data_IF_127632028357
#
_entry.id   IF_127632028357
#
_cell.length_a   1.000
_cell.length_b   1.000
_cell.length_c   1.000
_cell.angle_alpha   90.00
_cell.angle_beta   90.00
_cell.angle_gamma   90.00
#
_symmetry.space_group_name_H-M   'P 1'
#
loop_
_entity.id
_entity.type
_entity.pdbx_description
1 polymer ?
#
# COMPACT_ATOMS: atom_id res chain seq x y z
N UNK A 1 -1.11 15.56 12.42
CA UNK A 1 -1.06 14.64 11.54
C UNK A 1 0.45 13.88 11.58
N UNK A 2 0.84 12.54 11.63
CA UNK A 2 1.77 11.86 11.08
C UNK A 2 1.20 10.86 10.25
N UNK A 3 1.70 11.44 8.34
CA UNK A 3 1.27 10.93 7.36
C UNK A 3 2.30 10.81 5.78
N UNK A 4 2.87 10.10 5.31
CA UNK A 4 3.63 10.52 4.52
C UNK A 4 3.08 9.88 3.19
N UNK A 5 4.14 10.35 2.10
CA UNK A 5 4.07 9.20 0.93
C UNK A 5 5.29 9.48 0.70
N UNK A 6 5.55 7.48 -0.28
CA UNK A 6 7.09 7.26 -0.30
C UNK A 6 6.58 6.18 -1.37
N UNK A 7 8.03 6.12 -1.71
CA UNK A 7 8.21 4.91 -2.83
C UNK A 7 8.98 3.93 -2.39
N UNK A 8 8.58 2.80 -2.63
CA UNK A 8 9.17 1.70 -1.84
C UNK A 8 10.59 1.46 -2.77
N UNK A 9 11.39 1.17 -2.41
CA UNK A 9 12.92 0.70 -3.07
C UNK A 9 13.20 -0.31 -2.96
N UNK A 10 13.67 -1.00 -2.19
CA UNK A 10 13.69 -2.21 -1.87
C UNK A 10 13.68 -2.71 0.03
N UNK A 11 14.26 -3.79 -0.52
CA UNK A 11 14.91 -4.25 1.27
C UNK A 11 16.23 -4.38 1.71
N UNK A 12 16.66 -4.29 2.66
CA UNK A 12 18.01 -4.83 3.38
C UNK A 12 17.55 -5.49 4.92
N UNK A 13 18.52 -5.27 5.10
CA UNK A 13 19.08 -6.04 6.58
C UNK A 13 19.31 -4.80 7.87
N UNK A 14 19.13 -4.47 9.02
CA UNK A 14 19.35 -3.57 10.09
C UNK A 14 19.63 -4.69 11.19
N UNK A 15 21.35 -4.17 12.12
CA UNK A 15 21.63 -5.22 13.21
C UNK A 15 20.93 -4.22 14.04
N UNK A 16 19.95 -4.61 15.33
CA UNK A 16 20.30 -4.24 16.75
C UNK A 16 20.14 -5.18 17.85
N UNK A 17 21.06 -4.80 18.21
CA UNK A 17 21.21 -6.08 19.28
C UNK A 17 21.52 -7.26 19.18
N UNK A 18 22.74 -7.32 18.29
CA UNK A 18 23.08 -8.72 18.11
C UNK A 18 21.74 -9.30 17.18
N UNK A 19 21.02 -8.75 16.53
CA UNK A 19 19.81 -10.04 16.14
C UNK A 19 19.46 -8.76 14.74
N UNK A 20 19.85 -9.83 13.17
CA UNK A 20 19.32 -9.07 12.02
C UNK A 20 17.43 -8.83 11.93
N UNK A 21 17.11 -7.33 11.78
CA UNK A 21 16.23 -7.28 11.59
C UNK A 21 15.87 -6.99 10.07
N UNK A 22 15.52 -7.39 9.16
CA UNK A 22 14.56 -7.43 7.98
C UNK A 22 14.09 -5.94 7.82
N UNK A 23 14.25 -4.71 7.10
CA UNK A 23 13.90 -4.09 6.74
C UNK A 23 13.56 -3.41 5.36
N UNK A 24 12.29 -2.82 4.86
CA UNK A 24 11.78 -2.24 3.60
C UNK A 24 12.58 -0.72 3.79
N UNK A 25 12.91 0.10 2.83
CA UNK A 25 13.15 1.05 2.26
C UNK A 25 11.96 2.18 2.11
N UNK A 26 11.86 2.65 2.46
CA UNK A 26 10.65 3.68 1.74
C UNK A 26 11.31 4.84 1.46
N UNK A 27 11.31 5.48 -0.11
CA UNK A 27 11.96 6.99 -0.26
C UNK A 27 10.82 7.71 0.33
N UNK A 28 11.07 8.63 0.66
CA UNK A 28 9.96 9.81 0.83
C UNK A 28 10.48 11.11 0.17
N UNK A 29 11.68 11.60 -0.54
CA UNK A 29 11.53 12.53 -1.03
C UNK A 29 10.87 13.07 -2.29
N UNK A 30 10.78 14.34 -1.78
CA UNK A 30 9.79 15.08 -2.60
C UNK A 30 8.24 14.76 -2.00
N UNK A 31 8.38 14.53 -1.00
CA UNK A 31 6.10 14.76 -1.04
C UNK A 31 6.14 15.81 -0.46
N UNK A 32 5.53 16.70 -0.79
CA UNK A 32 4.90 17.92 -0.72
C UNK A 32 3.40 18.30 -0.05
N UNK A 33 3.09 18.95 0.95
CA UNK A 33 2.10 19.89 1.35
C UNK A 33 1.49 20.72 0.00
N UNK A 34 0.14 19.68 -0.98
CA UNK A 34 -0.31 20.49 -2.01
C UNK A 34 -1.51 21.36 -1.83
N UNK A 35 -2.56 21.11 -1.20
CA UNK A 35 -3.62 21.86 -0.44
C UNK A 35 -4.63 21.09 0.38
N UNK A 36 -5.44 22.34 1.14
CA UNK A 36 -6.10 22.34 2.03
C UNK A 36 -7.16 22.19 1.86
N UNK A 37 -8.02 20.85 2.21
CA UNK A 37 -9.63 20.70 1.25
C UNK A 37 -10.90 19.84 2.34
N UNK A 38 -11.36 20.85 2.78
CA UNK A 38 -12.36 20.13 3.38
C UNK A 38 -12.04 19.77 4.77
N UNK A 39 -10.90 20.09 6.02
CA UNK A 39 -10.21 19.67 6.31
C UNK A 39 -9.24 18.73 6.60
N UNK A 40 -8.96 18.13 5.44
CA UNK A 40 -7.84 17.30 4.96
C UNK A 40 -6.70 18.04 4.67
N UNK A 41 -5.74 17.78 4.86
CA UNK A 41 -4.45 17.91 3.87
C UNK A 41 -4.15 16.89 2.85
N UNK A 42 -3.81 17.47 1.31
CA UNK A 42 -3.25 17.05 0.35
C UNK A 42 -1.82 16.54 -0.08
N UNK A 43 -1.44 15.59 0.45
CA UNK A 43 -0.16 15.22 -0.25
C UNK A 43 0.38 14.68 -1.26
N UNK A 44 1.34 14.83 -1.79
CA UNK A 44 1.53 14.91 -3.09
C UNK A 44 3.05 14.24 -3.50
N UNK A 45 2.80 13.06 -4.43
CA UNK A 45 4.58 12.89 -4.86
C UNK A 45 4.62 12.93 -6.01
N UNK A 46 5.90 13.00 -6.69
CA UNK A 46 6.35 12.69 -7.86
C UNK A 46 5.45 13.80 -8.80
N UNK A 47 5.91 14.31 -9.87
CA UNK A 47 5.68 15.53 -11.36
C UNK A 47 5.52 14.73 -12.42
N UNK A 48 4.37 15.03 -13.04
CA UNK A 48 3.66 14.64 -14.59
C UNK A 48 5.02 15.23 -15.44
N UNK A 49 4.81 14.63 -16.57
CA UNK A 49 5.29 15.76 -17.86
C UNK A 49 4.75 16.66 -18.54
N UNK A 50 2.94 16.18 -18.32
CA UNK A 50 2.14 17.01 -18.78
C UNK A 50 0.73 17.25 -18.09
N UNK A 51 0.10 18.78 -18.15
CA UNK A 51 -0.58 18.49 -17.10
C UNK A 51 -1.86 19.81 -17.71
N UNK A 52 -2.85 19.93 -17.55
CA UNK A 52 -3.92 20.67 -18.43
C UNK A 52 -3.58 22.23 -17.27
N UNK A 53 -4.11 22.98 -18.16
CA UNK A 53 -4.72 24.42 -17.69
C UNK A 53 -5.30 24.53 -16.20
N UNK A 54 -6.41 23.71 -16.26
CA UNK A 54 -6.93 23.38 -15.08
C UNK A 54 -6.12 22.54 -13.53
N UNK A 55 -5.54 21.85 -13.92
CA UNK A 55 -4.58 21.06 -12.87
C UNK A 55 -3.47 21.98 -12.86
N UNK A 56 -2.71 22.63 -13.37
CA UNK A 56 -1.77 23.66 -13.35
C UNK A 56 -2.69 25.06 -12.01
N UNK A 57 -3.64 25.40 -12.49
CA UNK A 57 -3.98 26.16 -11.18
C UNK A 57 -4.54 25.51 -10.48
N UNK A 58 -4.78 24.12 -10.07
CA UNK A 58 -5.21 23.73 -9.16
C UNK A 58 -3.77 23.86 -8.22
N UNK A 59 -2.84 23.48 -8.59
CA UNK A 59 -1.19 23.09 -8.07
C UNK A 59 -0.35 24.43 -8.17
N UNK A 60 -0.79 25.56 -8.05
CA UNK A 60 -0.93 26.56 -8.69
C UNK A 60 0.83 26.71 -7.42
N UNK A 61 0.69 26.11 -6.50
CA UNK A 61 1.57 26.90 -4.97
C UNK A 61 2.97 25.69 -5.09
N UNK A 62 2.39 24.29 -5.76
CA UNK A 62 4.09 23.72 -5.80
C UNK A 62 4.48 23.70 -7.31
N UNK A 63 4.08 24.74 -8.11
CA UNK A 63 4.36 24.67 -9.35
C UNK A 63 4.47 23.28 -10.62
N UNK A 64 3.70 22.27 -10.21
CA UNK A 64 3.74 21.03 -11.14
C UNK A 64 2.32 20.15 -11.17
N UNK A 65 2.33 19.54 -11.70
CA UNK A 65 0.98 18.93 -11.78
C UNK A 65 1.49 17.36 -11.32
N UNK A 66 0.91 16.92 -9.76
CA UNK A 66 1.73 15.86 -8.91
C UNK A 66 0.96 14.54 -9.58
N UNK A 67 2.27 13.54 -9.70
CA UNK A 67 2.13 11.78 -10.09
C UNK A 67 0.80 11.23 -9.24
N UNK A 68 1.31 11.45 -8.02
CA UNK A 68 0.68 10.72 -6.66
C UNK A 68 -0.07 11.46 -5.65
N UNK A 69 -1.40 11.73 -5.32
CA UNK A 69 -1.96 12.68 -4.14
C UNK A 69 -2.91 11.56 -3.29
N UNK A 70 -2.71 11.91 -1.75
CA UNK A 70 -3.32 10.99 -1.13
C UNK A 70 -4.05 12.48 -0.12
N UNK A 71 -5.38 12.41 0.32
CA UNK A 71 -6.19 13.32 1.35
C UNK A 71 -6.11 13.02 2.48
N UNK A 72 -5.44 13.29 3.63
CA UNK A 72 -5.35 12.62 4.77
C UNK A 72 -6.17 13.69 5.81
N UNK A 73 -7.11 13.16 6.66
CA UNK A 73 -7.69 13.92 7.95
C UNK A 73 -6.69 14.10 8.81
N UNK A 74 -6.29 15.48 9.17
CA UNK A 74 -5.99 16.15 10.18
C UNK A 74 -4.99 17.90 9.67
N UNK A 75 -4.74 18.62 10.62
CA UNK A 75 -4.36 19.89 10.12
C UNK A 75 -2.84 19.64 10.13
N UNK A 76 -2.30 20.65 9.27
CA UNK A 76 -0.94 20.81 8.80
C UNK A 76 0.10 20.86 10.24
N UNK A 77 0.82 20.23 10.27
CA UNK A 77 1.83 20.05 11.52
C UNK A 77 2.56 21.16 11.73
N UNK A 78 2.75 22.28 12.76
CA UNK A 78 2.73 23.61 13.22
C UNK A 78 4.43 23.58 12.20
N UNK A 79 4.72 24.95 11.53
CA UNK A 79 5.50 25.64 11.16
C UNK A 79 6.05 25.37 9.50
N UNK A 80 4.50 23.78 9.15
CA UNK A 80 4.91 24.09 7.78
C UNK A 80 3.46 24.62 6.97
N UNK A 81 4.20 25.22 5.63
CA UNK A 81 2.94 25.73 4.78
C UNK A 81 2.38 24.93 3.14
N UNK A 82 1.91 25.63 2.71
CA UNK A 82 1.55 25.09 1.71
C UNK A 82 2.62 24.94 0.76
N UNK A 83 3.06 23.90 0.03
CA UNK A 83 4.33 24.06 -1.27
C UNK A 83 5.72 23.24 -0.41
N UNK A 84 5.17 23.27 1.10
CA UNK A 84 6.69 22.74 1.88
C UNK A 84 7.03 21.38 1.22
N UNK A 85 8.12 20.87 1.73
CA UNK A 85 8.51 19.18 1.67
C UNK A 85 7.91 19.10 2.91
N UNK A 86 7.31 17.46 2.68
CA UNK A 86 7.15 16.69 4.00
C UNK A 86 8.57 15.87 4.08
N UNK A 87 9.29 15.81 5.34
CA UNK A 87 10.31 15.18 5.81
C UNK A 87 10.07 13.92 5.89
N UNK A 88 11.15 13.05 6.16
CA UNK A 88 11.08 12.12 6.89
C UNK A 88 11.32 11.75 8.82
N UNK A 89 12.00 12.76 8.82
CA UNK A 89 11.97 13.33 10.33
C UNK A 89 10.31 13.89 10.93
N UNK A 90 9.43 13.70 10.58
CA UNK A 90 8.20 13.63 10.95
C UNK A 90 8.10 12.51 11.29
N UNK A 91 8.35 11.29 11.57
CA UNK A 91 8.06 10.24 12.55
C UNK A 91 9.73 10.06 12.97
N UNK A 92 9.48 9.28 13.98
CA UNK A 92 10.44 9.29 15.26
C UNK A 92 11.19 7.43 15.24
N UNK A 93 12.43 7.26 15.45
CA UNK A 93 12.49 5.53 15.44
C UNK A 93 11.91 4.88 16.53
N UNK A 94 10.90 3.92 16.57
CA UNK A 94 10.07 2.79 17.46
C UNK A 94 8.93 3.30 17.20
N UNK A 95 8.51 4.44 16.27
CA UNK A 95 6.91 5.10 15.65
C UNK A 95 6.52 3.50 15.43
N UNK A 96 5.08 3.35 15.50
CA UNK A 96 4.16 1.83 15.22
C UNK A 96 3.63 2.84 13.99
N UNK A 97 3.72 2.27 13.31
CA UNK A 97 2.95 2.92 11.92
C UNK A 97 2.12 1.78 11.12
N UNK A 98 0.89 2.09 10.55
CA UNK A 98 0.28 1.47 9.65
C UNK A 98 0.64 1.83 8.02
N UNK A 99 0.67 0.93 7.01
CA UNK A 99 1.48 1.10 5.94
C UNK A 99 0.31 0.38 4.87
N UNK A 100 -0.18 1.71 4.05
CA UNK A 100 -1.15 1.26 2.96
C UNK A 100 -0.71 1.25 1.77
N UNK A 101 -0.84 0.18 0.39
CA UNK A 101 -0.33 -0.20 -0.88
C UNK A 101 -0.85 -0.77 -1.52
N UNK A 102 -0.23 -0.92 -2.70
CA UNK A 102 -1.26 -1.70 -3.82
C UNK A 102 -0.75 -3.19 -3.33
N UNK A 103 -0.87 -4.44 -3.41
CA UNK A 103 -0.60 -5.48 -3.56
C UNK A 103 0.26 -5.71 -5.15
N UNK A 104 1.15 -6.71 -5.29
CA UNK A 104 1.54 -7.20 -6.18
C UNK A 104 0.51 -8.38 -7.09
N UNK A 105 0.54 -7.74 -8.51
CA UNK A 105 -1.19 -8.71 -9.36
C UNK A 105 -0.14 -10.03 -8.90
N UNK A 106 -0.90 -10.97 -9.50
CA UNK A 106 -0.92 -12.55 -9.65
C UNK A 106 -1.80 -13.06 -10.42
N UNK A 107 -2.58 -12.16 -11.19
CA UNK A 107 -3.16 -12.39 -12.36
C UNK A 107 -4.72 -12.71 -12.26
N UNK A 108 -5.29 -13.86 -13.59
CA UNK A 108 -5.97 -15.00 -12.80
C UNK A 108 -5.65 -15.49 -12.03
N UNK A 109 -6.18 -16.56 -11.14
CA UNK A 109 -5.72 -17.35 -9.86
C UNK A 109 -7.16 -17.94 -10.02
N UNK A 110 -6.99 -19.82 -9.75
CA UNK A 110 -7.87 -20.98 -9.42
C UNK A 110 -8.07 -20.25 -8.31
N UNK A 111 -8.70 -21.34 -7.89
CA UNK A 111 -9.47 -21.30 -6.09
C UNK A 111 -8.39 -21.81 -4.74
N UNK A 112 -7.51 -22.58 -5.42
CA UNK A 112 -6.51 -23.27 -4.87
C UNK A 112 -5.32 -21.88 -4.68
N UNK A 113 -5.10 -21.26 -5.93
CA UNK A 113 -4.34 -20.06 -5.59
C UNK A 113 -4.64 -18.78 -4.59
N UNK A 114 -6.34 -18.61 -4.75
CA UNK A 114 -6.86 -17.45 -4.56
C UNK A 114 -6.85 -17.69 -3.01
N UNK A 115 -7.80 -18.60 -2.39
CA UNK A 115 -8.56 -18.72 -1.55
C UNK A 115 -8.52 -19.59 -0.41
N UNK A 116 -6.89 -20.48 -1.05
CA UNK A 116 -6.41 -21.81 -0.59
C UNK A 116 -7.07 -22.99 -0.32
N UNK A 117 -7.93 -23.40 -1.41
CA UNK A 117 -8.73 -24.76 -1.11
C UNK A 117 -8.07 -25.76 -1.42
N UNK A 118 -8.03 -26.97 -0.80
CA UNK A 118 -7.10 -28.17 -0.64
C UNK A 118 -7.68 -28.70 -2.01
N UNK A 119 -8.19 -28.94 -2.50
CA UNK A 119 -8.81 -29.13 -3.90
C UNK A 119 -8.94 -31.00 -3.72
N UNK A 120 -8.86 -31.56 -4.54
CA UNK A 120 -9.18 -33.00 -4.78
C UNK A 120 -8.13 -33.76 -4.43
N UNK A 121 -8.24 -35.70 -4.04
CA UNK A 121 -6.99 -36.20 -4.03
C UNK A 121 -6.07 -36.21 -4.77
N UNK A 122 -4.63 -36.71 -4.47
CA UNK A 122 -3.65 -36.47 -5.69
C UNK A 122 -3.79 -38.29 -6.28
N UNK A 123 -3.64 -38.89 -5.77
CA UNK A 123 -3.56 -40.65 -6.44
C UNK A 123 -5.01 -41.07 -5.92
N UNK A 124 -5.32 -42.32 -6.26
CA UNK A 124 -6.64 -43.62 -5.56
C UNK A 124 -7.55 -43.11 -6.67
N UNK A 125 -7.31 -43.29 -7.87
CA UNK A 125 -7.71 -42.92 -8.88
C UNK A 125 -8.50 -41.46 -9.77
N UNK A 126 -8.22 -40.19 -9.09
CA UNK A 126 -8.08 -38.91 -9.51
C UNK A 126 -7.54 -38.90 -10.45
N UNK A 127 -8.62 -38.35 -11.45
CA UNK A 127 -8.06 -37.65 -13.20
C UNK A 127 -8.28 -36.14 -13.33
N UNK A 128 -9.27 -35.66 -13.15
CA UNK A 128 -9.48 -34.03 -13.71
C UNK A 128 -9.43 -32.99 -12.58
N UNK A 129 -10.33 -33.73 -11.51
CA UNK A 129 -10.43 -32.71 -10.39
C UNK A 129 -9.69 -32.06 -9.21
N UNK A 130 -7.82 -32.11 -9.85
CA UNK A 130 -7.36 -32.30 -8.35
C UNK A 130 -7.60 -30.86 -7.94
N UNK A 131 -7.40 -29.72 -9.01
CA UNK A 131 -7.73 -28.12 -8.56
C UNK A 131 -9.12 -27.62 -8.62
N UNK A 132 -10.00 -28.81 -8.88
CA UNK A 132 -11.63 -28.02 -8.70
C UNK A 132 -12.14 -27.51 -7.47
N UNK A 133 -12.91 -26.54 -7.51
CA UNK A 133 -13.49 -25.62 -6.46
C UNK A 133 -14.31 -26.85 -5.36
N UNK A 134 -14.84 -27.70 -5.62
CA UNK A 134 -15.77 -28.99 -5.56
C UNK A 134 -17.00 -28.20 -5.51
N UNK A 135 -17.98 -28.60 -4.90
CA UNK A 135 -19.31 -28.08 -4.61
C UNK A 135 -19.16 -26.20 -4.77
N UNK A 136 -20.45 -25.59 -5.17
CA UNK A 136 -20.37 -24.08 -5.21
C UNK A 136 -21.85 -23.66 -4.80
N UNK A 137 -22.66 -25.18 -4.61
CA UNK A 137 -23.91 -24.67 -3.53
C UNK A 137 -24.96 -25.66 -3.49
N UNK A 138 -26.14 -25.35 -3.16
CA UNK A 138 -27.07 -26.44 -3.13
C UNK A 138 -27.99 -26.62 -4.14
N UNK A 139 -29.03 -27.57 -4.11
CA UNK A 139 -29.61 -27.93 -5.50
C UNK A 139 -30.80 -27.34 -6.09
N UNK A 140 -31.68 -27.44 -5.72
CA UNK A 140 -32.97 -26.71 -6.40
C UNK A 140 -33.72 -25.76 -5.61
N UNK A 141 -33.43 -25.93 -4.21
CA UNK A 141 -33.05 -24.78 -3.30
C UNK A 141 -32.22 -24.48 -2.61
N UNK A 142 -31.52 -23.11 -2.69
CA UNK A 142 -32.36 -22.01 -3.71
C UNK A 142 -32.24 -21.50 -5.18
N UNK A 143 -31.69 -22.88 -5.83
CA UNK A 143 -31.78 -22.87 -7.12
C UNK A 143 -30.88 -21.64 -8.02
N UNK A 144 -29.35 -21.15 -7.48
CA UNK A 144 -28.63 -20.21 -7.87
C UNK A 144 -27.43 -20.47 -6.86
N UNK A 145 -26.07 -19.97 -7.07
CA UNK A 145 -25.40 -19.75 -6.59
C UNK A 145 -25.39 -18.32 -5.62
N UNK A 146 -25.07 -18.62 -4.03
CA UNK A 146 -24.75 -17.27 -3.56
C UNK A 146 -23.89 -16.24 -3.89
N UNK A 147 -24.33 -14.85 -3.87
CA UNK A 147 -23.27 -13.86 -3.46
C UNK A 147 -21.90 -14.16 -2.79
N UNK A 148 -20.89 -14.12 -3.00
CA UNK A 148 -19.99 -13.95 -2.29
C UNK A 148 -19.37 -15.16 -2.27
N UNK A 149 -19.78 -16.27 -3.18
CA UNK A 149 -19.09 -18.12 -3.36
C UNK A 149 -17.86 -17.94 -3.69
N UNK A 150 -16.53 -18.24 -3.28
CA UNK A 150 -15.29 -18.01 -3.68
C UNK A 150 -15.11 -18.81 -4.38
N UNK A 151 -15.05 -18.14 -5.63
CA UNK A 151 -14.16 -18.94 -7.05
C UNK A 151 -13.08 -18.47 -7.36
N UNK A 152 -12.24 -18.71 -8.54
CA UNK A 152 -11.66 -18.16 -9.23
C UNK A 152 -12.13 -16.31 -9.70
N UNK A 153 -11.09 -15.88 -10.04
CA UNK A 153 -10.90 -14.72 -10.28
C UNK A 153 -9.45 -13.73 -10.14
N UNK A 154 -9.28 -12.80 -10.43
CA UNK A 154 -8.20 -11.60 -10.11
C UNK A 154 -7.95 -11.62 -9.00
N UNK A 155 -6.37 -11.66 -8.70
CA UNK A 155 -5.93 -11.87 -7.33
C UNK A 155 -4.67 -11.02 -7.45
N UNK A 156 -4.37 -10.11 -6.20
CA UNK A 156 -3.75 -9.15 -5.87
C UNK A 156 -4.22 -7.47 -6.71
N UNK A 157 -3.20 -6.81 -7.15
CA UNK A 157 -3.62 -5.37 -7.26
C UNK A 157 -4.69 -5.03 -6.44
N UNK A 158 -4.94 -5.10 -5.05
CA UNK A 158 -5.87 -4.65 -4.10
C UNK A 158 -5.01 -3.74 -3.50
N UNK A 159 -5.84 -2.47 -2.57
CA UNK A 159 -5.18 -2.04 -1.76
C UNK A 159 -4.95 -3.01 -0.74
N UNK A 160 -3.82 -2.64 0.15
CA UNK A 160 -3.36 -3.66 1.07
C UNK A 160 -2.82 -2.64 2.32
N UNK A 161 -3.65 -2.96 3.63
CA UNK A 161 -3.06 -2.44 4.77
C UNK A 161 -2.38 -2.91 6.03
N UNK A 162 -1.22 -2.96 6.08
CA UNK A 162 -0.35 -4.15 7.17
C UNK A 162 -0.47 -2.60 8.34
N UNK A 163 -0.98 -3.08 9.39
CA UNK A 163 -0.80 -1.87 10.45
C UNK A 163 0.88 -2.66 11.85
N UNK A 164 0.84 -2.10 13.11
CA UNK A 164 1.67 -2.46 13.56
C UNK A 164 3.05 -2.65 12.84
N UNK A 165 3.93 -2.07 12.21
CA UNK A 165 4.81 -1.95 11.62
C UNK A 165 6.05 -1.19 12.46
N UNK A 166 6.87 -1.02 12.69
CA UNK A 166 7.71 -0.36 13.79
C UNK A 166 8.78 0.41 12.95
N UNK A 167 8.83 2.00 12.73
CA UNK A 167 10.11 2.75 12.03
C UNK A 167 11.32 2.20 12.89
N UNK A 168 12.49 1.41 11.99
CA UNK A 168 13.33 1.20 12.30
C UNK A 168 14.79 1.84 12.91
N UNK A 169 14.00 2.48 12.02
CA UNK A 169 15.91 3.75 11.63
C UNK A 169 14.78 4.78 10.57
N UNK A 170 15.61 6.17 10.43
CA UNK A 170 15.58 7.27 9.65
C UNK A 170 16.49 7.88 8.74
N UNK A 171 16.86 7.93 7.43
CA UNK A 171 17.99 8.51 7.19
C UNK A 171 17.57 9.27 6.17
N UNK A 172 18.39 10.62 6.26
CA UNK A 172 18.27 11.53 5.21
C UNK A 172 16.44 11.80 4.87
N UNK A 173 16.47 11.16 3.74
CA UNK A 173 15.29 10.92 2.68
C UNK A 173 14.29 9.47 2.69
N UNK A 174 14.66 8.37 4.04
CA UNK A 174 14.39 7.07 3.91
C UNK A 174 13.77 6.96 5.13
N UNK A 175 13.19 6.10 5.32
CA UNK A 175 12.25 5.92 5.77
C UNK A 175 12.71 4.13 6.06
N UNK A 176 12.82 3.38 7.23
CA UNK A 176 13.20 2.00 7.35
C UNK A 176 12.14 1.55 7.96
N UNK A 177 11.71 0.82 7.10
CA UNK A 177 10.44 -0.24 7.97
C UNK A 177 10.81 -1.41 8.34
N UNK A 178 9.87 -2.02 9.47
CA UNK A 178 10.25 -3.47 9.73
C UNK A 178 9.54 -4.28 8.95
N UNK A 179 10.30 -5.40 8.22
CA UNK A 179 9.84 -6.14 7.28
C UNK A 179 8.94 -5.82 6.44
N UNK A 180 8.88 -7.08 5.41
CA UNK A 180 7.85 -6.49 4.21
C UNK A 180 6.63 -5.70 4.47
N UNK A 181 6.55 -5.09 3.16
CA UNK A 181 5.40 -3.73 2.89
C UNK A 181 4.77 -4.54 2.03
N UNK A 182 3.33 -3.63 1.01
CA UNK A 182 3.05 -3.91 0.01
C UNK A 182 3.21 -3.31 -0.76
N UNK A 183 3.03 -3.97 -2.25
CA UNK A 183 4.09 -3.35 -3.47
C UNK A 183 5.11 -4.70 -3.89
N UNK A 184 5.23 -3.92 -5.18
CA UNK A 184 6.74 -4.25 -5.95
C UNK A 184 7.86 -2.93 -5.62
N UNK A 185 8.92 -3.11 -5.93
CA UNK A 185 9.93 -1.84 -5.64
C UNK A 185 9.20 -0.80 -7.20
N UNK A 186 9.34 0.56 -6.38
CA UNK A 186 9.06 0.98 -7.18
C UNK A 186 7.47 2.01 -6.85
N UNK A 187 6.74 0.87 -6.31
CA UNK A 187 5.61 1.14 -5.95
C UNK A 187 5.38 2.40 -4.69
N UNK A 188 3.96 3.04 -5.01
CA UNK A 188 3.69 4.29 -3.89
C UNK A 188 3.30 3.61 -2.95
N UNK A 189 3.64 3.79 -1.73
CA UNK A 189 3.23 3.45 -0.39
C UNK A 189 2.84 4.91 0.66
N UNK A 190 1.69 4.62 1.21
CA UNK A 190 1.01 5.66 2.40
C UNK A 190 1.45 5.17 3.70
N UNK A 191 2.27 5.97 4.09
CA UNK A 191 2.96 5.34 5.74
C UNK A 191 1.57 6.79 6.78
N UNK A 192 1.57 6.15 7.67
CA UNK A 192 0.45 6.90 8.62
C UNK A 192 0.69 6.39 10.01
N UNK A 193 0.49 7.29 11.55
CA UNK A 193 0.37 6.80 12.83
C UNK A 193 -1.37 6.82 12.52
N UNK A 194 -1.74 5.31 13.24
CA UNK A 194 -3.32 5.40 13.25
C UNK A 194 -3.34 5.94 14.84
N UNK A 195 -4.26 6.73 14.71
CA UNK A 195 -4.37 6.68 16.33
C UNK A 195 -5.82 6.23 16.59
#
# INVERSE_FOLDING_TARGET
MKAILGIKKGMTRVFENDRAIPVTLVDVAGCKIANIRNGKVELVLGSKKKGTKAQLGQYKEIGYVPMHRWLVKGEIPEGLKLGSDMVAETFNKGDVVAICGISKGKGFAGVVKRHGFKGGPRTHGQSDRLRAPGSIGAGSSPGRVFKGTRMGGRMGSDTVTIKNKRVVDIKENYILISGPIPGSNGDLVKIYIQE
#
